data_IF_111645934377
#
_entry.id   IF_111645934377
#
_cell.length_a   1.000
_cell.length_b   1.000
_cell.length_c   1.000
_cell.angle_alpha   90.00
_cell.angle_beta   90.00
_cell.angle_gamma   90.00
#
_symmetry.space_group_name_H-M   'P 1'
#
loop_
_entity.id
_entity.type
_entity.pdbx_description
1 polymer ?
#
# COMPACT_ATOMS: atom_id res chain seq x y z
N UNK A 1 19.85 21.71 32.58
CA UNK A 1 19.55 21.01 31.26
C UNK A 1 19.28 20.30 30.95
N UNK A 2 17.57 19.97 30.82
CA UNK A 2 16.99 18.53 30.22
C UNK A 2 16.92 18.68 28.39
N UNK A 3 16.83 17.82 27.92
CA UNK A 3 16.79 17.75 26.85
C UNK A 3 15.54 17.43 26.79
N UNK A 4 14.63 17.75 26.15
CA UNK A 4 13.28 17.45 25.66
C UNK A 4 13.34 16.78 24.29
N UNK A 5 12.65 15.52 24.53
CA UNK A 5 12.34 14.97 23.18
C UNK A 5 10.65 15.58 23.12
N UNK A 6 10.99 15.50 21.67
CA UNK A 6 9.52 15.36 21.25
C UNK A 6 9.29 16.27 19.82
N UNK A 7 10.28 16.02 18.63
CA UNK A 7 10.22 16.35 17.41
C UNK A 7 10.02 15.55 16.15
N UNK A 8 8.75 14.81 15.84
CA UNK A 8 7.94 14.27 15.13
C UNK A 8 6.38 14.65 15.24
N UNK A 9 6.46 16.00 14.60
CA UNK A 9 4.94 16.33 14.02
C UNK A 9 5.37 16.51 12.85
N UNK A 10 4.43 15.95 11.86
CA UNK A 10 3.86 16.25 11.02
C UNK A 10 2.64 16.11 10.68
N UNK A 11 1.53 16.55 11.38
CA UNK A 11 0.09 17.37 11.16
C UNK A 11 -0.68 16.22 10.06
N UNK A 12 -1.62 15.23 10.69
CA UNK A 12 -2.89 14.79 10.12
C UNK A 12 -3.55 15.88 10.08
N UNK A 13 -3.75 17.01 9.46
CA UNK A 13 -4.71 18.56 9.15
C UNK A 13 -5.62 17.58 8.60
N UNK A 14 -6.71 16.97 9.29
CA UNK A 14 -7.76 16.67 8.06
C UNK A 14 -8.35 17.73 7.04
N UNK A 15 -8.20 16.97 6.23
CA UNK A 15 -8.22 17.56 4.80
C UNK A 15 -9.75 17.38 4.56
N UNK A 16 -10.05 18.61 4.90
CA UNK A 16 -11.55 19.03 4.95
C UNK A 16 -12.12 18.87 3.57
N UNK A 17 -12.69 18.03 3.03
CA UNK A 17 -13.21 17.52 1.77
C UNK A 17 -13.91 18.90 0.90
N UNK A 18 -12.88 19.58 0.41
CA UNK A 18 -13.88 20.63 -0.19
C UNK A 18 -14.58 20.20 -1.06
N UNK A 19 -15.48 21.04 -1.21
CA UNK A 19 -17.00 20.21 -2.22
C UNK A 19 -16.37 20.26 -3.53
N UNK A 20 -16.21 19.10 -4.20
CA UNK A 20 -16.29 19.02 -5.54
C UNK A 20 -17.24 19.46 -6.55
N UNK A 21 -16.55 20.41 -6.75
CA UNK A 21 -17.56 21.50 -8.35
C UNK A 21 -17.28 20.66 -9.23
N UNK A 22 -18.15 20.71 -10.41
CA UNK A 22 -17.82 19.99 -11.91
C UNK A 22 -16.20 21.02 -12.28
N UNK A 23 -15.99 22.55 -12.21
CA UNK A 23 -14.72 22.65 -12.52
C UNK A 23 -13.90 21.66 -12.34
N UNK A 24 -13.63 21.01 -10.78
CA UNK A 24 -12.64 20.83 -10.25
C UNK A 24 -12.88 19.27 -10.94
N UNK A 25 -14.27 18.17 -10.76
CA UNK A 25 -14.30 17.04 -11.71
C UNK A 25 -13.96 17.45 -12.72
N UNK A 26 -13.95 17.72 -13.96
CA UNK A 26 -13.38 18.47 -15.33
C UNK A 26 -11.94 18.26 -15.57
N UNK A 27 -11.05 18.65 -14.38
CA UNK A 27 -9.96 19.11 -14.44
C UNK A 27 -9.00 17.52 -13.93
N UNK A 28 -10.13 17.26 -12.89
CA UNK A 28 -9.77 15.90 -12.71
C UNK A 28 -9.79 14.43 -13.86
N UNK A 29 -10.87 14.64 -14.84
CA UNK A 29 -10.95 13.83 -15.50
C UNK A 29 -9.86 14.19 -17.01
N UNK A 30 -9.54 15.08 -16.87
CA UNK A 30 -8.22 15.41 -17.87
C UNK A 30 -7.07 14.78 -17.16
N UNK A 31 -7.43 14.69 -16.00
CA UNK A 31 -5.73 14.06 -15.02
C UNK A 31 -5.90 12.60 -15.12
N UNK A 32 -7.13 12.27 -15.83
CA UNK A 32 -7.15 10.92 -15.61
C UNK A 32 -6.86 10.44 -16.62
N UNK A 33 -6.79 11.22 -17.99
CA UNK A 33 -6.47 11.24 -19.65
C UNK A 33 -5.48 10.35 -19.37
N UNK A 34 -6.00 8.31 -20.08
CA UNK A 34 -5.26 7.97 -20.17
C UNK A 34 -4.51 6.99 -19.08
N UNK A 35 -4.91 7.17 -18.19
CA UNK A 35 -4.25 6.70 -16.52
C UNK A 35 -5.50 6.03 -16.29
N UNK A 36 -5.26 4.77 -15.71
CA UNK A 36 -6.12 4.09 -14.77
C UNK A 36 -6.26 4.04 -13.40
N UNK A 37 -7.07 4.61 -12.74
CA UNK A 37 -6.36 3.99 -10.99
C UNK A 37 -6.69 3.19 -10.48
N UNK A 38 -7.04 1.98 -11.19
CA UNK A 38 -6.91 0.63 -10.61
C UNK A 38 -6.20 -0.40 -11.26
N UNK A 39 -6.04 -1.56 -10.79
CA UNK A 39 -5.14 -3.00 -11.11
C UNK A 39 -3.65 -2.51 -10.43
N UNK A 40 -3.02 -3.95 -10.95
CA UNK A 40 -1.72 -3.38 -10.16
C UNK A 40 -0.70 -2.34 -10.05
N UNK A 41 -1.21 -1.44 -10.65
CA UNK A 41 -0.07 -0.06 -10.63
C UNK A 41 -1.17 0.81 -10.49
N UNK A 42 -2.30 0.50 -9.72
CA UNK A 42 -2.80 1.54 -9.42
C UNK A 42 -2.29 2.65 -8.49
N UNK A 43 -1.25 2.44 -7.46
CA UNK A 43 -0.81 3.30 -6.86
C UNK A 43 -0.02 4.35 -7.76
N UNK A 44 1.24 3.59 -8.68
CA UNK A 44 1.71 4.58 -9.38
C UNK A 44 1.39 5.72 -10.52
N UNK A 45 -0.42 5.24 -10.79
CA UNK A 45 -1.05 5.65 -11.83
C UNK A 45 -1.75 6.95 -10.94
N UNK A 46 -1.96 6.75 -9.64
CA UNK A 46 -2.09 7.75 -8.90
C UNK A 46 -1.35 8.59 -8.46
N UNK A 47 -0.31 8.65 -8.61
CA UNK A 47 0.84 9.47 -7.97
C UNK A 47 0.85 10.63 -9.52
N UNK A 48 0.84 9.82 -10.67
CA UNK A 48 0.85 10.85 -11.78
C UNK A 48 -0.22 11.45 -12.36
N UNK A 49 -1.63 10.94 -11.69
CA UNK A 49 -2.65 12.01 -11.82
C UNK A 49 -3.07 13.15 -10.87
N UNK A 50 -2.75 12.54 -9.54
CA UNK A 50 -2.16 13.69 -8.41
C UNK A 50 -1.29 14.55 -8.79
N UNK A 51 -0.35 14.64 -9.73
CA UNK A 51 0.93 15.33 -9.97
C UNK A 51 0.06 16.56 -11.13
N UNK A 52 -0.83 15.52 -11.79
CA UNK A 52 -1.12 16.52 -13.38
C UNK A 52 -2.17 17.12 -12.44
N UNK A 53 -3.10 16.29 -11.83
CA UNK A 53 -4.34 17.31 -10.93
C UNK A 53 -3.97 18.56 -10.24
N UNK A 54 -2.88 18.36 -9.41
CA UNK A 54 -2.40 19.75 -8.63
C UNK A 54 -1.90 20.77 -9.79
N UNK A 55 -1.16 20.46 -11.14
CA UNK A 55 -0.58 21.19 -11.50
C UNK A 55 -1.83 21.59 -12.71
N UNK A 56 -2.83 21.20 -13.22
CA UNK A 56 -3.98 21.74 -13.86
C UNK A 56 -5.13 22.48 -12.53
N UNK A 57 -5.12 22.54 -11.32
CA UNK A 57 -5.81 23.32 -10.68
C UNK A 57 -4.70 24.16 -9.57
N UNK A 58 -3.75 24.46 -9.63
CA UNK A 58 -3.16 24.91 -8.71
C UNK A 58 -3.03 24.94 -6.99
N UNK A 59 -3.61 23.84 -6.83
CA UNK A 59 -3.88 23.62 -5.32
C UNK A 59 -2.82 22.05 -5.42
N UNK A 60 -2.64 22.13 -4.08
CA UNK A 60 -2.05 21.00 -3.78
C UNK A 60 -3.56 20.31 -3.07
N UNK A 61 -3.15 19.09 -3.50
CA UNK A 61 -4.39 17.77 -2.95
C UNK A 61 -3.37 16.46 -2.90
N UNK A 62 -4.01 15.99 -1.81
CA UNK A 62 -3.19 14.18 -1.46
C UNK A 62 -3.94 13.46 -2.35
N UNK A 63 -3.09 11.90 -2.61
CA UNK A 63 -3.69 11.25 -3.77
C UNK A 63 -5.18 10.64 -2.90
N UNK A 64 -4.97 10.62 -1.69
CA UNK A 64 -6.29 10.21 -0.83
C UNK A 64 -7.45 10.87 -1.12
N UNK A 65 -7.50 12.05 -1.09
CA UNK A 65 -8.87 12.82 -1.67
C UNK A 65 -8.81 12.24 -2.75
N UNK A 66 -8.47 12.42 -3.22
CA UNK A 66 -8.75 12.09 -4.95
C UNK A 66 -9.25 10.58 -5.00
N UNK A 67 -8.75 9.47 -4.26
CA UNK A 67 -8.84 8.13 -3.72
C UNK A 67 -10.50 8.38 -3.58
N UNK A 68 -10.98 8.89 -2.50
CA UNK A 68 -12.12 9.20 -1.62
C UNK A 68 -12.97 9.73 -2.45
N UNK A 69 -12.44 10.30 -3.89
CA UNK A 69 -13.68 11.23 -4.28
C UNK A 69 -14.02 10.02 -5.06
N UNK A 70 -13.03 9.22 -5.83
CA UNK A 70 -13.64 8.24 -6.87
C UNK A 70 -14.10 7.31 -6.31
N UNK A 71 -13.91 6.98 -4.99
CA UNK A 71 -15.12 6.13 -4.54
C UNK A 71 -16.12 6.47 -4.85
N UNK A 72 -16.43 7.97 -4.38
CA UNK A 72 -17.88 8.33 -4.30
C UNK A 72 -18.74 8.12 -5.60
N UNK A 73 -17.90 8.65 -6.75
CA UNK A 73 -18.56 8.26 -8.71
C UNK A 73 -18.48 6.97 -9.08
N UNK A 74 -17.70 6.20 -9.01
CA UNK A 74 -17.11 4.42 -9.32
C UNK A 74 -17.19 3.50 -8.15
N UNK A 75 -16.92 2.65 -8.50
CA UNK A 75 -17.07 1.59 -7.25
C UNK A 75 -15.35 0.74 -8.13
N UNK A 76 -14.61 1.29 -7.16
CA UNK A 76 -13.56 1.31 -7.27
C UNK A 76 -12.70 -0.25 -7.60
N UNK A 77 -13.59 -0.98 -6.07
CA UNK A 77 -13.39 -2.73 -5.79
C UNK A 77 -13.62 -2.93 -7.25
N UNK A 78 -15.05 -3.38 -7.44
CA UNK A 78 -15.16 -4.07 -8.90
C UNK A 78 -14.14 -3.86 -10.24
N UNK A 79 -14.20 -2.67 -10.33
CA UNK A 79 -12.78 -2.09 -11.51
C UNK A 79 -11.84 -2.53 -11.40
N UNK A 80 -11.33 -2.62 -9.99
CA UNK A 80 -10.20 -3.31 -9.55
C UNK A 80 -9.99 -4.85 -9.70
N UNK A 81 -10.88 -5.72 -9.43
CA UNK A 81 -11.09 -7.11 -9.92
C UNK A 81 -11.46 -7.72 -11.38
N UNK A 82 -12.02 -6.67 -12.14
CA UNK A 82 -12.33 -6.83 -13.44
C UNK A 82 -10.87 -6.14 -14.55
N UNK A 83 -10.32 -5.90 -13.80
CA UNK A 83 -8.66 -5.48 -15.14
C UNK A 83 -8.12 -6.76 -15.28
N UNK A 84 -7.74 -6.51 -16.22
CA UNK A 84 -7.09 -8.07 -17.12
C UNK A 84 -5.79 -7.58 -16.45
N UNK A 85 -5.37 -8.69 -16.09
CA UNK A 85 -3.78 -9.18 -15.95
C UNK A 85 -2.96 -9.42 -17.26
N UNK A 86 -1.74 -8.49 -17.53
CA UNK A 86 -1.07 -8.50 -18.69
C UNK A 86 -0.06 -9.59 -18.67
N UNK A 87 -0.40 -10.78 -17.51
CA UNK A 87 0.52 -11.48 -17.53
C UNK A 87 -0.69 -13.00 -17.16
N UNK A 88 -0.35 -14.17 -17.92
CA UNK A 88 -0.99 -15.10 -17.66
C UNK A 88 -1.19 -15.76 -16.10
N UNK A 89 -2.18 -15.02 -14.87
CA UNK A 89 -1.81 -15.67 -13.98
C UNK A 89 -2.61 -16.62 -13.41
N UNK A 90 -2.37 -17.79 -14.09
CA UNK A 90 -2.27 -19.19 -13.91
C UNK A 90 -1.86 -19.89 -12.62
N UNK A 91 -2.89 -20.11 -11.74
CA UNK A 91 -1.88 -21.24 -10.62
C UNK A 91 -1.06 -22.01 -10.84
N UNK A 92 0.24 -22.65 -10.90
CA UNK A 92 0.86 -23.74 -10.63
C UNK A 92 1.53 -24.22 -9.97
N UNK A 93 1.72 -25.49 -9.83
CA UNK A 93 2.68 -25.90 -8.49
C UNK A 93 3.75 -25.32 -8.56
N UNK A 94 4.43 -25.18 -7.74
CA UNK A 94 6.01 -24.78 -7.56
C UNK A 94 6.73 -25.65 -8.54
N UNK A 95 7.62 -25.53 -9.69
CA UNK A 95 8.70 -26.55 -10.24
C UNK A 95 10.03 -25.96 -10.22
N UNK A 96 10.99 -26.32 -9.14
CA UNK A 96 11.98 -26.51 -9.42
C UNK A 96 12.75 -26.46 -10.84
N UNK A 97 13.87 -25.52 -11.37
CA UNK A 97 13.95 -25.61 -12.76
C UNK A 97 15.23 -26.52 -12.77
N UNK A 98 15.11 -27.61 -13.84
CA UNK A 98 16.35 -28.46 -13.63
C UNK A 98 17.71 -28.06 -13.77
N UNK A 99 18.05 -26.56 -13.48
CA UNK A 99 19.34 -26.33 -13.76
C UNK A 99 19.68 -25.36 -12.61
N UNK A 100 18.53 -25.64 -11.38
CA UNK A 100 18.73 -24.52 -10.19
C UNK A 100 19.08 -25.67 -9.07
N UNK A 101 20.38 -25.61 -9.09
CA UNK A 101 21.20 -26.49 -7.70
C UNK A 101 21.03 -25.68 -6.61
N UNK A 102 19.80 -26.40 -5.36
CA UNK A 102 20.16 -26.06 -4.44
C UNK A 102 21.45 -26.06 -3.63
N UNK A 103 21.99 -25.22 -3.43
CA UNK A 103 22.73 -24.55 -2.43
C UNK A 103 23.04 -26.41 -1.39
N UNK A 104 23.69 -27.13 -1.00
CA UNK A 104 23.79 -27.75 -0.15
C UNK A 104 24.51 -26.82 1.14
N UNK A 105 23.12 -26.84 2.12
CA UNK A 105 23.23 -26.16 2.82
C UNK A 105 23.70 -27.72 4.15
N UNK A 106 25.03 -27.63 4.60
CA UNK A 106 25.04 -28.47 5.54
C UNK A 106 24.35 -28.46 6.57
N UNK A 107 23.92 -29.77 6.86
CA UNK A 107 22.01 -29.91 7.92
C UNK A 107 23.40 -30.12 9.26
N UNK A 108 24.77 -29.25 9.25
CA UNK A 108 25.52 -29.32 10.47
C UNK A 108 25.17 -27.43 11.00
N UNK A 109 23.68 -27.42 11.30
CA UNK A 109 23.67 -26.27 12.15
C UNK A 109 23.52 -27.47 13.36
N UNK A 110 24.39 -26.97 14.46
CA UNK A 110 24.21 -27.59 15.88
C UNK A 110 23.23 -27.68 16.24
N UNK A 111 22.07 -28.19 16.58
CA UNK A 111 21.30 -28.22 17.20
C UNK A 111 21.62 -28.09 18.76
N UNK A 112 21.39 -26.51 19.22
CA UNK A 112 21.43 -26.23 20.24
C UNK A 112 20.47 -27.03 21.15
N UNK A 113 20.91 -27.63 22.04
CA UNK A 113 19.59 -28.38 23.14
C UNK A 113 18.30 -26.95 23.52
N UNK A 114 17.00 -27.23 22.71
CA UNK A 114 16.36 -26.51 23.40
C UNK A 114 16.20 -26.51 25.20
N UNK A 115 16.56 -25.46 25.81
CA UNK A 115 16.94 -25.26 26.98
C UNK A 115 15.68 -25.00 26.88
N UNK A 116 14.60 -25.88 28.42
CA UNK A 116 13.42 -25.22 28.82
C UNK A 116 13.58 -24.19 29.89
N UNK A 117 12.72 -23.32 29.11
CA UNK A 117 12.62 -21.97 29.79
C UNK A 117 11.63 -22.52 31.23
N UNK A 118 12.08 -22.87 32.79
CA UNK A 118 11.67 -23.11 33.72
C UNK A 118 10.93 -21.72 33.86
N UNK A 119 9.13 -21.69 33.27
CA UNK A 119 8.05 -21.05 33.72
C UNK A 119 8.38 -20.37 35.58
N UNK A 120 8.33 -19.10 35.44
CA UNK A 120 8.47 -18.63 37.33
C UNK A 120 6.75 -19.42 37.20
N UNK A 121 6.96 -20.22 38.73
CA UNK A 121 5.63 -20.33 39.82
C UNK A 121 4.88 -19.16 40.45
N UNK A 122 4.12 -18.63 39.93
CA UNK A 122 3.35 -17.75 40.80
C UNK A 122 2.60 -18.58 41.71
N UNK A 123 3.06 -18.37 42.90
CA UNK A 123 2.50 -18.43 44.37
C UNK A 123 0.96 -17.97 44.27
N UNK A 124 -0.40 -18.72 44.26
CA UNK A 124 -0.91 -18.75 45.04
C UNK A 124 -0.92 -19.19 46.02
N UNK A 125 -0.76 -18.41 47.19
CA UNK A 125 -0.79 -18.53 48.73
C UNK A 125 -2.53 -19.03 49.31
N UNK A 126 -2.66 -19.61 49.90
CA UNK A 126 -4.50 -20.07 50.48
C UNK A 126 -3.98 -18.99 51.62
#
# INVERSE_FOLDING_TARGET
MKPNKDGLSSQNKKEEIQPWKPEKEVQLFYALGGRRPVGINRFFQMIFVQEEFNRLTGQEVTSEVIWKYLDTIYDMDVLNENEDLPFSNKQSDFVLPHDYQIPSIPLSLPATPATPTKSPNKSTKS
#
